data_IF_980810192941
#
_entry.id   IF_980810192941
#
_cell.length_a   1.000
_cell.length_b   1.000
_cell.length_c   1.000
_cell.angle_alpha   90.00
_cell.angle_beta   90.00
_cell.angle_gamma   90.00
#
_symmetry.space_group_name_H-M   'P 1'
#
loop_
_entity.id
_entity.type
_entity.pdbx_description
1 polymer ?
#
# COMPACT_ATOMS: atom_id res chain seq x y z
N UNK A 1 5.69 -2.78 16.34
CA UNK A 1 5.76 -3.59 15.52
C UNK A 1 6.35 -3.16 14.10
N UNK A 2 7.08 -3.58 13.03
CA UNK A 2 7.60 -2.55 12.09
C UNK A 2 7.28 -3.31 10.48
N UNK A 3 6.88 -2.94 9.50
CA UNK A 3 6.16 -3.82 8.31
C UNK A 3 7.30 -4.58 7.59
N UNK A 4 8.07 -4.64 7.77
CA UNK A 4 9.34 -5.69 7.46
C UNK A 4 8.54 -6.81 8.43
N UNK A 5 8.35 -7.11 9.50
CA UNK A 5 8.54 -7.72 10.70
C UNK A 5 6.83 -8.31 10.21
N UNK A 6 6.36 -7.63 9.90
CA UNK A 6 4.58 -8.08 9.95
C UNK A 6 4.26 -8.69 8.23
N UNK A 7 5.08 -8.18 7.46
CA UNK A 7 5.02 -8.72 6.27
C UNK A 7 6.05 -10.61 6.20
N UNK A 8 6.78 -10.51 7.09
CA UNK A 8 7.41 -12.38 7.46
C UNK A 8 6.66 -12.73 8.11
N UNK A 9 6.09 -12.45 9.44
CA UNK A 9 5.56 -13.73 10.06
C UNK A 9 4.32 -13.94 9.38
N UNK A 10 3.49 -12.97 8.59
CA UNK A 10 2.54 -13.32 7.56
C UNK A 10 3.03 -14.00 6.00
N UNK A 11 3.61 -14.48 6.18
CA UNK A 11 4.73 -14.88 4.60
C UNK A 11 4.72 -14.84 3.87
N UNK A 12 4.79 -13.32 3.84
CA UNK A 12 5.06 -12.21 2.66
C UNK A 12 6.24 -11.68 2.62
N UNK A 13 7.12 -12.27 2.96
CA UNK A 13 8.37 -12.10 2.97
C UNK A 13 9.31 -11.76 1.48
N UNK A 14 8.30 -12.02 0.36
CA UNK A 14 8.86 -12.18 -1.04
C UNK A 14 8.21 -10.39 -1.68
N UNK A 15 7.48 -9.97 -0.46
CA UNK A 15 7.69 -8.68 -0.75
C UNK A 15 8.55 -7.91 0.48
N UNK A 16 10.00 -7.39 -0.87
CA UNK A 16 10.90 -6.91 0.66
C UNK A 16 10.92 -5.40 1.15
N UNK A 17 10.15 -5.11 1.87
CA UNK A 17 9.76 -3.56 2.72
C UNK A 17 11.54 -4.07 3.64
N UNK A 18 11.74 -2.74 3.08
CA UNK A 18 13.09 -2.33 4.35
C UNK A 18 13.29 -1.10 4.17
N UNK A 19 12.05 -0.59 4.92
CA UNK A 19 12.42 1.36 4.90
C UNK A 19 12.22 2.01 3.48
N UNK A 20 12.29 1.03 2.57
CA UNK A 20 12.46 1.40 1.27
C UNK A 20 12.87 -0.06 0.32
N UNK A 21 11.76 -0.93 -0.45
CA UNK A 21 11.61 -1.99 -0.88
C UNK A 21 12.53 -1.50 -2.20
N UNK A 22 13.26 -2.42 -2.84
CA UNK A 22 13.66 -2.91 -4.65
C UNK A 22 12.90 -4.36 -5.06
N UNK A 23 12.23 -4.07 -5.97
CA UNK A 23 11.93 -4.89 -6.93
C UNK A 23 12.24 -4.68 -8.45
N UNK A 24 12.74 -6.11 -8.47
CA UNK A 24 13.63 -6.39 -9.64
C UNK A 24 13.06 -7.24 -10.84
N UNK A 25 12.31 -7.26 -12.13
CA UNK A 25 11.54 -8.01 -12.89
C UNK A 25 11.87 -7.53 -14.39
N UNK A 26 12.30 -8.41 -15.39
CA UNK A 26 12.43 -8.54 -16.72
C UNK A 26 13.45 -6.80 -16.80
N UNK A 27 14.25 -7.15 -15.89
CA UNK A 27 15.60 -5.95 -16.24
C UNK A 27 15.16 -4.66 -15.68
N UNK A 28 13.82 -4.72 -15.40
CA UNK A 28 13.00 -3.07 -14.86
C UNK A 28 13.64 -3.23 -13.45
N UNK A 29 13.82 -2.08 -12.85
CA UNK A 29 13.61 -1.66 -10.94
C UNK A 29 12.38 -0.96 -10.68
N UNK A 30 11.77 -1.18 -9.69
CA UNK A 30 10.98 -0.48 -8.97
C UNK A 30 11.39 -0.45 -7.56
N UNK A 31 12.04 1.23 -7.29
CA UNK A 31 11.81 1.05 -6.09
C UNK A 31 10.66 1.89 -5.15
N UNK A 32 10.69 1.21 -3.77
CA UNK A 32 8.83 1.42 -3.33
C UNK A 32 8.76 1.45 -1.91
N UNK A 33 7.74 2.08 -1.41
CA UNK A 33 7.43 1.99 0.42
C UNK A 33 6.45 1.11 0.23
N UNK A 34 5.95 0.05 1.33
CA UNK A 34 5.29 -0.47 1.72
C UNK A 34 4.64 -0.24 3.29
N UNK A 35 3.20 0.19 2.98
CA UNK A 35 2.29 0.12 4.33
C UNK A 35 1.38 -0.43 4.45
N UNK A 36 1.06 -1.22 5.90
CA UNK A 36 0.18 -2.24 5.75
C UNK A 36 -0.48 -1.39 7.08
N UNK A 37 -1.93 -1.90 6.27
CA UNK A 37 -3.12 -2.01 7.22
C UNK A 37 -3.45 -2.76 8.29
N UNK A 38 -2.99 -1.83 9.05
CA UNK A 38 -3.44 -3.33 10.58
C UNK A 38 -4.83 -3.65 11.11
N UNK A 39 -5.41 -2.17 10.80
CA UNK A 39 -6.86 -2.15 11.22
C UNK A 39 -6.70 -1.18 12.26
N UNK A 40 -7.82 -0.76 13.09
CA UNK A 40 -7.63 0.09 14.17
C UNK A 40 -6.52 -0.55 15.12
N UNK A 41 -5.76 0.52 15.50
CA UNK A 41 -4.85 0.01 16.40
C UNK A 41 -4.61 0.58 17.80
N UNK A 42 -5.57 0.56 18.92
CA UNK A 42 -5.48 0.96 20.02
C UNK A 42 -6.11 2.06 20.76
N UNK A 43 -6.96 1.81 21.14
CA UNK A 43 -7.99 3.12 21.50
C UNK A 43 -9.32 3.42 21.12
N UNK A 44 -10.70 3.94 22.14
CA UNK A 44 -11.63 3.95 21.48
C UNK A 44 -12.03 4.56 20.42
N UNK A 45 -11.43 3.90 19.30
CA UNK A 45 -12.17 4.76 18.27
C UNK A 45 -13.51 5.13 17.54
N UNK A 46 -14.06 6.06 17.37
CA UNK A 46 -15.31 6.18 17.16
C UNK A 46 -15.44 5.58 15.57
N UNK A 47 -16.81 4.43 15.28
CA UNK A 47 -16.80 3.56 14.44
C UNK A 47 -16.59 4.70 12.98
N UNK A 48 -16.93 5.85 12.71
CA UNK A 48 -16.98 6.38 11.79
C UNK A 48 -15.00 6.80 11.74
N UNK A 49 -14.26 7.01 12.70
CA UNK A 49 -12.64 6.77 12.45
C UNK A 49 -12.30 5.48 12.76
N UNK A 50 -12.64 4.72 12.92
CA UNK A 50 -12.27 3.06 12.74
C UNK A 50 -11.72 2.98 11.58
N UNK A 51 -12.56 3.69 10.29
CA UNK A 51 -12.18 3.14 8.93
C UNK A 51 -10.95 3.51 7.94
N UNK A 52 -10.94 4.47 8.80
CA UNK A 52 -9.28 5.19 8.84
C UNK A 52 -8.78 5.32 9.32
N UNK A 53 -8.73 5.00 10.53
CA UNK A 53 -7.69 5.03 11.71
C UNK A 53 -6.35 4.20 11.19
N UNK A 54 -5.80 4.60 11.34
CA UNK A 54 -4.02 4.28 11.24
C UNK A 54 -3.31 4.80 9.89
N UNK A 55 -4.10 4.07 8.53
CA UNK A 55 -3.78 5.08 7.48
C UNK A 55 -4.08 6.23 6.84
N UNK A 56 -5.33 7.05 7.31
CA UNK A 56 -5.86 8.09 7.52
C UNK A 56 -4.62 9.69 7.84
N UNK A 57 -4.21 8.92 8.55
CA UNK A 57 -3.07 9.94 9.39
C UNK A 57 -1.64 9.66 8.68
N UNK A 58 -1.15 8.53 8.01
CA UNK A 58 -0.14 8.48 6.93
C UNK A 58 -0.46 8.98 5.59
N UNK A 59 -1.91 8.89 5.00
CA UNK A 59 -2.24 10.11 3.68
C UNK A 59 -1.73 11.16 4.18
N UNK A 60 -2.33 11.55 5.67
CA UNK A 60 -1.95 13.23 5.84
C UNK A 60 -0.43 13.48 5.77
N UNK A 61 0.33 12.59 6.13
CA UNK A 61 1.53 12.95 6.34
C UNK A 61 2.42 13.26 4.41
N UNK A 62 1.77 12.14 3.93
CA UNK A 62 2.44 12.14 2.50
C UNK A 62 1.64 13.24 2.21
N UNK A 63 0.27 14.29 2.14
CA UNK A 63 0.02 14.97 1.74
C UNK A 63 0.73 16.38 2.17
N UNK A 64 1.15 16.06 3.60
CA UNK A 64 1.77 17.61 3.79
C UNK A 64 3.39 17.30 3.69
N UNK A 65 4.03 16.38 3.34
CA UNK A 65 5.42 16.30 2.92
C UNK A 65 5.85 17.50 1.28
N UNK A 66 6.25 18.03 1.91
CA UNK A 66 7.08 19.24 1.16
C UNK A 66 7.33 18.54 -0.15
N UNK A 67 7.99 17.28 -0.18
CA UNK A 67 8.95 16.80 -0.59
C UNK A 67 8.07 14.80 -1.48
N UNK A 68 8.71 14.88 -2.51
CA UNK A 68 8.17 13.47 -2.88
C UNK A 68 9.31 13.05 -1.82
N UNK A 69 8.45 11.30 -1.67
CA UNK A 69 9.13 10.15 -0.98
C UNK A 69 9.87 9.49 -2.36
N UNK A 70 11.56 9.68 -2.52
CA UNK A 70 12.09 8.92 -3.71
C UNK A 70 11.87 7.77 -3.86
N UNK A 71 11.25 7.50 -4.08
CA UNK A 71 10.29 6.12 -4.31
C UNK A 71 9.53 6.27 -5.93
N UNK A 72 9.59 4.96 -6.52
CA UNK A 72 8.96 4.99 -7.69
C UNK A 72 7.42 4.30 -7.40
N UNK A 73 6.83 4.15 -6.26
CA UNK A 73 6.08 3.39 -5.78
C UNK A 73 5.35 3.41 -4.49
N UNK A 74 4.18 3.45 -3.80
CA UNK A 74 4.38 3.49 -2.27
C UNK A 74 2.54 2.94 -2.41
N UNK A 75 3.16 1.08 -1.85
CA UNK A 75 2.35 0.45 -2.18
C UNK A 75 1.17 0.54 -0.63
N UNK A 76 0.40 0.27 -0.71
CA UNK A 76 -0.80 -0.19 0.82
C UNK A 76 -1.48 -1.57 0.71
N UNK A 77 -0.92 -2.09 1.52
CA UNK A 77 -1.72 -3.55 1.61
C UNK A 77 -2.53 -3.17 2.82
N UNK A 78 -4.13 -3.37 2.41
CA UNK A 78 -5.59 -3.15 3.01
C UNK A 78 -5.44 -4.12 3.84
N UNK A 79 -6.35 -4.22 5.32
CA UNK A 79 -6.36 -5.86 5.64
C UNK A 79 -7.39 -6.72 5.05
N UNK A 80 -8.74 -6.35 4.35
CA UNK A 80 -10.13 -6.20 3.50
C UNK A 80 -10.41 -5.48 2.17
N UNK A 81 -11.10 -6.21 1.56
CA UNK A 81 -12.05 -5.28 0.40
C UNK A 81 -12.75 -4.13 0.66
N UNK A 82 -13.31 -3.98 1.51
CA UNK A 82 -13.80 -3.26 1.92
C UNK A 82 -12.92 -1.99 2.22
N UNK A 83 -11.95 -1.92 2.95
CA UNK A 83 -10.74 -1.19 3.33
C UNK A 83 -10.14 -0.89 2.28
N UNK A 84 -9.69 -1.48 1.31
CA UNK A 84 -8.93 -1.05 0.01
C UNK A 84 -10.10 -0.54 -0.57
N UNK A 85 -11.32 -0.67 -0.54
CA UNK A 85 -11.94 0.53 -1.78
C UNK A 85 -12.44 1.86 -1.16
N UNK A 86 -12.38 1.97 0.21
CA UNK A 86 -12.48 3.11 1.03
C UNK A 86 -10.88 3.82 0.63
N UNK A 87 -9.66 3.01 0.79
CA UNK A 87 -8.34 3.79 0.38
C UNK A 87 -8.51 4.66 -0.88
N UNK A 88 -8.91 3.71 -1.97
CA UNK A 88 -8.89 3.54 -3.22
C UNK A 88 -9.97 5.12 -3.46
N UNK A 89 -11.13 4.85 -2.99
CA UNK A 89 -11.94 6.51 -2.85
C UNK A 89 -11.43 7.66 -2.15
N UNK A 90 -10.58 7.59 -1.08
CA UNK A 90 -10.33 8.70 -0.65
C UNK A 90 -9.10 9.38 -1.43
N UNK A 91 -7.43 8.45 -2.11
CA UNK A 91 -6.62 8.44 -3.06
C UNK A 91 -7.33 9.21 -4.18
N UNK A 92 -8.63 8.37 -4.87
CA UNK A 92 -9.16 9.22 -5.77
C UNK A 92 -9.91 10.94 -5.40
N UNK A 93 -10.74 10.53 -4.41
CA UNK A 93 -10.87 12.20 -3.98
C UNK A 93 -9.50 13.42 -3.61
N UNK A 94 -8.68 12.73 -2.78
CA UNK A 94 -7.20 13.64 -2.83
C UNK A 94 -6.20 12.75 -3.27
N UNK A 95 -5.63 12.78 -4.13
CA UNK A 95 -4.02 12.00 -5.06
C UNK A 95 -3.22 12.68 -4.12
N UNK A 96 -2.36 11.53 -3.92
CA UNK A 96 -0.97 11.56 -3.67
C UNK A 96 -0.55 12.00 -4.82
N UNK A 97 1.07 13.08 -4.49
CA UNK A 97 2.32 13.14 -5.37
C UNK A 97 2.76 12.04 -6.02
N UNK A 98 2.74 10.43 -5.04
CA UNK A 98 3.42 9.50 -5.28
C UNK A 98 2.50 8.75 -6.02
N UNK A 99 3.01 7.77 -6.96
CA UNK A 99 2.54 6.78 -7.51
C UNK A 99 1.73 5.92 -6.67
N UNK A 100 0.53 5.78 -5.93
CA UNK A 100 -0.13 4.84 -4.80
C UNK A 100 -0.58 3.43 -5.55
N UNK A 101 -0.35 2.30 -5.39
CA UNK A 101 -1.39 0.95 -5.72
C UNK A 101 -1.89 0.36 -4.41
N UNK A 102 -2.80 -0.08 -4.20
CA UNK A 102 -3.62 -0.85 -3.31
C UNK A 102 -3.20 -2.07 -3.37
N UNK A 103 -3.54 -3.27 -2.33
CA UNK A 103 -3.79 -4.48 -2.43
C UNK A 103 -4.24 -4.75 -1.15
N UNK A 104 -4.86 -6.24 -1.18
CA UNK A 104 -5.54 -6.37 0.19
C UNK A 104 -4.67 -7.90 0.55
N UNK A 105 -4.13 -8.36 1.69
CA UNK A 105 -3.52 -9.04 2.02
C UNK A 105 -4.08 -10.24 1.78
N UNK A 106 -5.15 -10.87 2.07
CA UNK A 106 -5.75 -11.93 1.20
C UNK A 106 -5.84 -12.24 -0.16
N UNK A 107 -5.56 -10.96 -1.18
CA UNK A 107 -4.68 -11.24 -2.22
C UNK A 107 -3.32 -11.77 -2.39
N UNK A 108 -2.77 -11.29 -1.68
CA UNK A 108 -1.32 -11.51 -1.73
C UNK A 108 -1.09 -12.88 -1.18
N UNK A 109 -2.18 -13.30 -0.13
CA UNK A 109 -1.89 -14.76 0.42
C UNK A 109 -1.96 -15.61 -0.74
N UNK A 110 -2.70 -15.47 -1.95
CA UNK A 110 -3.26 -16.11 -2.73
C UNK A 110 -2.57 -16.31 -4.10
N UNK A 111 -1.63 -15.55 -4.06
CA UNK A 111 -0.77 -14.55 -5.45
C UNK A 111 0.73 -13.84 -5.07
N UNK A 112 1.21 -14.40 -5.66
CA UNK A 112 2.87 -13.58 -5.85
C UNK A 112 2.11 -12.16 -5.91
N UNK A 113 3.52 -11.26 -5.31
CA UNK A 113 3.52 -9.72 -5.94
C UNK A 113 3.46 -9.57 -7.51
N UNK A 114 3.93 -9.89 -7.96
CA UNK A 114 4.50 -10.48 -9.85
C UNK A 114 3.19 -10.13 -10.11
N UNK A 115 2.47 -10.71 -9.82
CA UNK A 115 0.91 -10.75 -10.54
C UNK A 115 0.18 -9.77 -10.51
N UNK A 116 -1.09 -9.66 -11.27
CA UNK A 116 -1.88 -8.83 -11.21
C UNK A 116 -2.56 -7.98 -10.42
N UNK A 117 -2.20 -8.15 -9.02
CA UNK A 117 -2.50 -7.81 -7.78
C UNK A 117 -2.77 -6.60 -7.15
N UNK A 118 -2.22 -5.67 -7.75
CA UNK A 118 -1.92 -4.15 -7.51
C UNK A 118 -3.40 -3.05 -7.97
N UNK A 119 -4.02 -2.33 -7.39
CA UNK A 119 -4.80 -1.55 -8.02
C UNK A 119 -4.25 -0.36 -8.05
N UNK A 120 -3.81 0.19 -8.82
CA UNK A 120 -4.05 1.48 -9.21
C UNK A 120 -5.17 2.81 -8.82
N UNK A 121 -5.34 3.66 -7.78
CA UNK A 121 -6.47 4.65 -7.92
C UNK A 121 -6.76 4.99 -9.12
N UNK A 122 -8.28 5.47 -9.88
CA UNK A 122 -8.54 5.85 -10.70
C UNK A 122 -8.24 5.14 -12.30
N UNK A 123 -7.33 3.77 -11.93
CA UNK A 123 -7.23 2.57 -13.20
C UNK A 123 -8.24 1.79 -13.22
N UNK A 124 -8.53 0.67 -14.40
CA UNK A 124 -9.16 0.17 -14.22
C UNK A 124 -8.51 -1.28 -14.68
N UNK A 125 -8.53 -3.01 -13.61
CA UNK A 125 -7.84 -3.82 -13.18
C UNK A 125 -6.77 -3.61 -12.35
N UNK A 126 -6.14 -4.60 -12.07
CA UNK A 126 -5.49 -4.86 -11.41
C UNK A 126 -3.84 -5.11 -11.97
N UNK A 127 -2.95 -4.39 -12.02
CA UNK A 127 -1.09 -4.56 -12.61
C UNK A 127 -0.55 -5.59 -11.69
N UNK A 128 0.71 -5.57 -12.43
CA UNK A 128 1.87 -6.08 -11.53
C UNK A 128 2.68 -5.01 -10.93
N UNK A 129 3.43 -5.75 -10.15
CA UNK A 129 3.72 -4.13 -9.00
C UNK A 129 5.12 -3.71 -10.05
N UNK A 130 5.85 -4.34 -11.05
CA UNK A 130 6.91 -3.65 -11.61
C UNK A 130 6.09 -2.64 -12.61
N UNK A 131 4.91 -2.44 -12.90
CA UNK A 131 3.62 -1.71 -13.77
C UNK A 131 3.46 -0.40 -13.10
N UNK A 132 3.86 -0.57 -11.61
CA UNK A 132 2.89 0.84 -11.03
C UNK A 132 3.77 2.34 -10.66
N UNK A 133 4.83 1.97 -11.03
CA UNK A 133 5.97 3.68 -11.11
C UNK A 133 5.85 3.78 -12.63
N UNK A 134 5.28 2.86 -14.23
CA UNK A 134 5.43 3.16 -15.03
C UNK A 134 5.45 4.04 -15.69
#
# INVERSE_FOLDING_TARGET
>A
MDTSSWLRQHDLAQVRADRYGVWLQDGRCLRFLVHVDRGPSGGVVAEHERATSGLGGLLAGYRRADRLVPVGAVLLIAQDAEREERLRADLLREPLRNAVATTTQQLLYRHWPDDQVWQVPGESGRRRLIEVGS
#
